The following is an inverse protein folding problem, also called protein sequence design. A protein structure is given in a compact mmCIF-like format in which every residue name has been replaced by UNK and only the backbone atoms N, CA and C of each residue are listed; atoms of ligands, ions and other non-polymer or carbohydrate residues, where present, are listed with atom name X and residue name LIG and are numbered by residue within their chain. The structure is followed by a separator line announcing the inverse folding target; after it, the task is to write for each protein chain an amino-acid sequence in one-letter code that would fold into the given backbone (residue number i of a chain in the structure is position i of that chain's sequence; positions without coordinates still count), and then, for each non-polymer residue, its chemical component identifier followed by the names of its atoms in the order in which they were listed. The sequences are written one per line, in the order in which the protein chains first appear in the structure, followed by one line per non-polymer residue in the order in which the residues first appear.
data_IF_569927500786
#
_entry.id   IF_569927500786
#
_cell.length_a   1.000
_cell.length_b   1.000
_cell.length_c   1.000
_cell.angle_alpha   90.00
_cell.angle_beta   90.00
_cell.angle_gamma   90.00
#
_symmetry.space_group_name_H-M   'P 1'
#
loop_
_entity.id
_entity.type
_entity.pdbx_description
1 polymer ?
#
# COMPACT_ATOMS: atom_id res chain seq x y z
N UNK A 1 -22.18 12.73 22.67
CA UNK A 1 -21.97 12.12 21.19
C UNK A 1 -20.81 12.50 21.17
N UNK A 2 -19.75 11.42 20.81
CA UNK A 2 -18.14 11.92 20.92
C UNK A 2 -18.14 12.32 19.33
N UNK A 3 -17.29 13.30 18.61
CA UNK A 3 -17.29 13.50 17.60
C UNK A 3 -16.75 12.86 16.87
N UNK A 4 -17.12 12.61 15.53
CA UNK A 4 -15.96 11.76 14.54
C UNK A 4 -14.39 12.17 14.79
N UNK A 5 -14.58 13.31 14.34
CA UNK A 5 -13.04 14.22 14.52
C UNK A 5 -12.15 13.39 15.76
N UNK A 6 -12.52 12.64 16.70
CA UNK A 6 -11.32 12.07 17.48
C UNK A 6 -11.54 10.08 17.19
N UNK A 7 -12.31 9.72 16.18
CA UNK A 7 -12.39 8.28 15.71
C UNK A 7 -11.09 7.85 14.59
N UNK A 8 -10.48 7.10 15.27
CA UNK A 8 -9.43 6.34 14.41
C UNK A 8 -10.41 5.19 13.61
N UNK A 9 -9.55 4.81 12.59
CA UNK A 9 -10.27 4.24 11.90
C UNK A 9 -10.80 2.94 12.16
N UNK A 10 -10.93 2.10 13.23
CA UNK A 10 -11.61 1.55 13.75
C UNK A 10 -12.57 2.06 14.38
N UNK A 11 -12.72 3.19 15.10
CA UNK A 11 -13.82 4.09 14.85
C UNK A 11 -15.22 4.42 14.44
N UNK A 12 -14.31 4.40 12.86
CA UNK A 12 -15.53 4.54 11.41
C UNK A 12 -16.15 3.35 11.67
N UNK A 13 -15.60 2.18 11.37
CA UNK A 13 -16.66 1.37 11.94
C UNK A 13 -17.85 0.41 12.58
N UNK A 14 -17.90 1.44 13.90
CA UNK A 14 -18.95 1.61 14.78
C UNK A 14 -20.11 2.61 14.70
N UNK A 15 -19.78 3.63 13.08
CA UNK A 15 -20.32 4.20 13.01
C UNK A 15 -20.92 4.39 11.66
N UNK A 16 -21.15 3.27 10.71
CA UNK A 16 -21.51 2.74 9.78
C UNK A 16 -22.64 3.24 8.79
N UNK A 17 -23.67 3.65 9.86
CA UNK A 17 -24.95 4.37 8.89
C UNK A 17 -24.56 5.59 9.16
N UNK A 18 -23.95 6.13 10.47
CA UNK A 18 -23.96 7.47 10.06
C UNK A 18 -22.74 7.98 8.85
N UNK A 19 -21.64 7.14 8.35
CA UNK A 19 -21.09 7.29 7.42
C UNK A 19 -21.99 7.17 6.11
N UNK A 20 -22.69 6.34 6.24
CA UNK A 20 -23.66 5.88 5.00
C UNK A 20 -24.05 7.18 4.77
N UNK A 21 -24.13 8.27 5.17
CA UNK A 21 -25.49 9.20 5.55
C UNK A 21 -25.32 10.63 5.11
N UNK A 22 -24.14 11.34 5.83
CA UNK A 22 -23.06 11.91 6.17
C UNK A 22 -23.11 12.75 4.35
N UNK A 23 -23.19 13.84 4.03
CA UNK A 23 -23.15 14.55 2.25
C UNK A 23 -21.36 14.52 2.31
N UNK A 24 -20.83 14.96 1.43
CA UNK A 24 -19.46 15.01 1.20
C UNK A 24 -18.53 16.52 1.81
N UNK A 25 -19.09 17.28 2.18
CA UNK A 25 -18.94 18.30 2.99
C UNK A 25 -19.09 18.11 4.23
N UNK A 26 -19.61 16.99 5.19
CA UNK A 26 -19.69 17.02 6.14
C UNK A 26 -18.66 16.00 6.62
N UNK A 27 -17.97 15.25 5.44
CA UNK A 27 -17.17 14.33 5.62
C UNK A 27 -15.61 15.12 5.69
N UNK A 28 -16.02 16.25 5.09
CA UNK A 28 -15.01 17.13 5.01
C UNK A 28 -14.64 17.94 6.65
N UNK A 29 -15.59 18.32 6.96
CA UNK A 29 -15.49 18.84 8.49
C UNK A 29 -14.82 17.46 9.62
N UNK A 30 -14.61 16.38 8.90
CA UNK A 30 -14.28 15.44 9.64
C UNK A 30 -12.66 15.08 9.74
N UNK A 31 -12.21 15.88 8.71
CA UNK A 31 -10.71 15.99 8.33
C UNK A 31 -10.10 16.70 9.63
N UNK A 32 -8.91 16.76 9.83
CA UNK A 32 -7.77 17.71 10.26
C UNK A 32 -7.30 18.77 9.18
N UNK A 33 -6.92 19.75 9.89
CA UNK A 33 -6.03 20.86 9.42
C UNK A 33 -4.97 20.78 8.51
N UNK A 34 -4.72 20.80 6.76
CA UNK A 34 -3.74 20.29 6.26
C UNK A 34 -2.36 20.93 7.36
N UNK A 35 -2.54 21.94 7.38
CA UNK A 35 -1.59 22.99 8.78
C UNK A 35 -0.82 22.22 9.62
N UNK A 36 -1.49 21.04 10.17
CA UNK A 36 -1.21 20.46 11.33
C UNK A 36 -0.56 19.73 10.87
N UNK A 37 -0.49 19.21 9.71
CA UNK A 37 0.14 17.81 9.17
C UNK A 37 1.89 18.33 8.73
N UNK A 38 2.21 17.46 9.59
CA UNK A 38 4.17 17.44 9.54
C UNK A 38 4.53 16.73 8.07
N UNK A 39 5.54 17.40 7.60
CA UNK A 39 6.12 16.89 6.05
C UNK A 39 7.54 16.37 6.20
N UNK A 40 7.36 14.57 6.06
CA UNK A 40 8.95 14.36 5.75
C UNK A 40 10.00 15.09 5.13
N UNK A 41 11.20 15.55 5.91
CA UNK A 41 12.37 16.34 5.02
C UNK A 41 13.12 16.08 3.81
N UNK A 42 12.76 14.10 3.69
CA UNK A 42 13.06 13.49 2.53
C UNK A 42 12.60 14.04 1.39
N UNK A 43 10.83 14.29 1.55
CA UNK A 43 9.79 14.50 0.92
C UNK A 43 9.90 15.96 0.26
N UNK A 44 10.40 16.82 1.08
CA UNK A 44 10.52 18.20 0.96
C UNK A 44 11.41 18.08 0.25
N UNK A 45 12.43 17.55 0.37
CA UNK A 45 13.70 17.77 -0.32
C UNK A 45 13.75 17.02 -2.00
N UNK A 46 13.03 15.46 -1.58
CA UNK A 46 12.96 15.59 -3.27
C UNK A 46 11.70 16.06 -4.18
N UNK A 47 10.91 17.11 -3.75
CA UNK A 47 9.54 17.73 -4.42
C UNK A 47 10.58 19.39 -4.21
N UNK A 48 11.62 19.65 -3.70
CA UNK A 48 12.56 20.68 -4.31
C UNK A 48 11.92 21.73 -3.55
N UNK A 49 11.20 21.49 -2.15
CA UNK A 49 10.37 22.33 -1.40
C UNK A 49 9.45 23.18 -1.78
N UNK A 50 8.85 22.85 -3.11
CA UNK A 50 7.70 23.10 -4.26
C UNK A 50 6.77 23.01 -2.50
N UNK A 51 6.18 24.49 -2.40
CA UNK A 51 4.98 25.15 -1.69
C UNK A 51 3.79 24.17 -1.97
N UNK A 52 3.87 24.49 -3.37
CA UNK A 52 2.27 23.36 -3.92
C UNK A 52 2.29 21.94 -3.42
N UNK A 53 3.60 21.44 -3.94
CA UNK A 53 3.57 19.58 -3.94
C UNK A 53 3.16 19.22 -2.11
N UNK A 54 3.68 20.09 -1.22
CA UNK A 54 3.85 20.00 -0.17
C UNK A 54 2.65 20.14 0.63
N UNK A 55 2.20 21.42 -0.06
CA UNK A 55 0.60 21.75 0.44
C UNK A 55 -0.32 20.58 -0.28
N UNK A 56 -0.24 20.30 -0.92
CA UNK A 56 -0.74 19.04 -1.39
C UNK A 56 -0.46 17.48 -0.90
N UNK A 57 1.04 16.93 -0.20
CA UNK A 57 0.81 15.95 0.40
C UNK A 57 0.38 16.25 1.77
N UNK A 58 0.37 17.62 2.08
CA UNK A 58 -0.93 17.79 3.62
C UNK A 58 -1.75 17.74 3.66
N UNK A 59 -2.50 18.58 2.63
CA UNK A 59 -3.99 17.57 1.97
C UNK A 59 -4.61 16.46 2.00
N UNK A 60 -3.47 15.71 1.15
CA UNK A 60 -4.07 14.43 1.12
C UNK A 60 -3.87 13.44 2.45
N UNK A 61 -3.18 13.60 3.21
CA UNK A 61 -2.78 13.68 4.90
C UNK A 61 -4.23 13.36 5.35
N UNK A 62 -4.64 15.14 5.52
CA UNK A 62 -5.42 15.42 6.03
C UNK A 62 -6.55 14.84 5.97
N UNK A 63 -7.26 14.85 4.53
CA UNK A 63 -8.45 14.26 4.50
C UNK A 63 -8.41 12.86 4.03
N UNK A 64 -7.31 11.96 4.74
CA UNK A 64 -7.27 10.45 4.04
C UNK A 64 -8.32 10.30 4.53
N UNK A 65 -8.78 9.80 6.18
CA UNK A 65 -10.29 9.91 6.69
C UNK A 65 -11.24 9.68 5.82
N UNK A 66 -11.58 10.72 5.21
CA UNK A 66 -12.47 11.27 4.24
C UNK A 66 -12.40 10.34 2.95
N UNK A 67 -11.54 9.94 2.00
CA UNK A 67 -10.97 9.10 1.08
C UNK A 67 -11.12 7.92 1.45
N UNK A 68 -10.71 7.64 2.68
CA UNK A 68 -11.31 6.27 3.00
C UNK A 68 -12.88 5.63 2.89
N UNK A 69 -13.23 6.68 3.94
CA UNK A 69 -15.22 6.85 4.12
C UNK A 69 -15.83 6.61 2.70
N UNK A 70 -15.21 8.24 2.49
CA UNK A 70 -16.31 7.98 0.82
C UNK A 70 -16.03 6.40 0.22
N UNK A 71 -14.26 6.72 -0.08
CA UNK A 71 -14.34 5.28 -1.21
C UNK A 71 -15.54 3.46 -0.83
N UNK A 72 -15.26 3.46 0.63
CA UNK A 72 -16.26 2.11 1.43
C UNK A 72 -17.57 2.73 0.72
N UNK A 73 -17.54 3.65 1.07
CA UNK A 73 -19.31 4.31 1.07
C UNK A 73 -19.67 4.34 -0.73
N UNK A 74 -19.14 4.45 -1.71
CA UNK A 74 -18.98 3.82 -3.18
C UNK A 74 -18.96 2.60 -3.39
N UNK A 75 -18.18 1.76 -2.85
CA UNK A 75 -18.33 0.31 -3.09
C UNK A 75 -19.05 -0.28 -2.12
N UNK A 76 -19.56 -0.40 -1.49
CA UNK A 76 -21.41 -0.61 -0.71
C UNK A 76 -22.31 -0.41 -1.48
N UNK A 77 -22.33 1.19 -1.35
CA UNK A 77 -23.46 1.69 -2.59
C UNK A 77 -23.96 0.76 -3.96
N UNK A 78 -22.72 1.34 -4.39
CA UNK A 78 -22.70 1.22 -6.32
C UNK A 78 -21.69 0.31 -6.92
N UNK A 79 -21.09 -0.72 -5.82
CA UNK A 79 -20.15 -1.89 -6.16
C UNK A 79 -19.04 -0.99 -6.81
N UNK A 80 -18.73 -1.85 -7.67
CA UNK A 80 -17.50 -1.19 -8.78
C UNK A 80 -17.96 -0.40 -9.81
N UNK A 81 -17.78 0.57 -9.53
CA UNK A 81 -18.19 1.70 -10.91
C UNK A 81 -17.32 2.60 -11.36
N UNK A 82 -17.10 2.97 -12.81
CA UNK A 82 -16.07 4.10 -13.65
C UNK A 82 -16.79 4.89 -13.16
N UNK A 83 -17.51 5.60 -12.63
CA UNK A 83 -17.57 7.00 -12.08
C UNK A 83 -16.79 7.47 -10.98
N UNK A 84 -16.34 6.37 -9.91
CA UNK A 84 -15.19 7.20 -8.91
C UNK A 84 -14.29 6.17 -9.02
N UNK A 85 -13.82 4.84 -9.95
CA UNK A 85 -12.86 4.06 -9.76
C UNK A 85 -12.95 3.70 -11.14
N UNK A 86 -11.55 4.02 -11.83
CA UNK A 86 -10.93 3.85 -12.95
C UNK A 86 -10.30 2.26 -12.46
N UNK A 87 -10.30 0.95 -13.49
CA UNK A 87 -9.93 -0.22 -13.71
C UNK A 87 -9.54 -0.33 -14.97
N UNK A 88 -7.99 -0.70 -15.13
CA UNK A 88 -7.40 -1.61 -15.81
C UNK A 88 -7.97 -2.11 -16.85
N UNK A 89 -8.23 -2.07 -18.00
CA UNK A 89 -9.43 -2.68 -19.12
C UNK A 89 -9.23 -4.23 -19.15
N UNK A 90 -7.64 -4.74 -18.75
CA UNK A 90 -6.99 -5.65 -18.71
C UNK A 90 -6.89 -6.90 -17.68
N UNK A 91 -7.24 -6.10 -16.37
CA UNK A 91 -7.17 -6.97 -15.53
C UNK A 91 -7.95 -8.13 -15.05
N UNK A 92 -9.04 -8.10 -15.34
CA UNK A 92 -10.19 -9.58 -15.29
C UNK A 92 -9.41 -10.90 -16.38
N UNK A 93 -8.79 -10.30 -17.48
CA UNK A 93 -7.78 -11.19 -17.99
C UNK A 93 -6.47 -11.40 -17.51
N UNK A 94 -5.49 -10.60 -16.95
CA UNK A 94 -4.27 -10.73 -16.13
C UNK A 94 -4.81 -11.51 -14.86
N UNK A 95 -5.45 -11.64 -14.28
CA UNK A 95 -6.21 -12.27 -12.89
C UNK A 95 -6.73 -13.34 -13.02
N UNK A 96 -7.20 -13.71 -14.48
CA UNK A 96 -8.14 -14.80 -14.66
C UNK A 96 -7.12 -16.32 -13.93
N UNK A 97 -6.07 -16.39 -13.47
CA UNK A 97 -5.25 -17.35 -12.94
C UNK A 97 -4.64 -16.89 -12.14
N UNK A 98 -4.79 -17.79 -10.58
CA UNK A 98 -3.60 -17.36 -9.02
C UNK A 98 -2.58 -16.29 -10.01
N UNK A 99 -1.89 -15.37 -9.17
CA UNK A 99 -0.70 -14.96 -9.60
C UNK A 99 -0.21 -14.12 -7.80
N UNK A 100 1.12 -13.68 -7.72
CA UNK A 100 1.27 -12.99 -6.83
C UNK A 100 0.77 -11.62 -7.10
N UNK A 101 0.01 -10.72 -6.12
CA UNK A 101 -0.11 -9.63 -6.14
C UNK A 101 1.24 -8.80 -5.25
N UNK A 102 1.92 -7.63 -5.39
CA UNK A 102 2.71 -6.72 -5.13
C UNK A 102 1.68 -5.26 -5.40
N UNK A 103 1.52 -4.77 -3.71
CA UNK A 103 0.98 -3.29 -3.51
C UNK A 103 1.69 -3.16 -2.55
N UNK A 104 2.58 -1.83 -3.37
CA UNK A 104 3.58 -0.41 -2.71
C UNK A 104 2.31 0.60 -1.90
N UNK A 105 2.57 1.03 -0.95
CA UNK A 105 1.87 1.91 0.13
C UNK A 105 1.94 3.21 -0.43
N UNK A 106 0.49 3.43 -1.92
CA UNK A 106 0.31 4.35 -2.26
C UNK A 106 -1.29 4.24 -2.12
N UNK A 107 -1.95 6.01 -2.06
CA UNK A 107 -3.08 5.92 -2.12
C UNK A 107 -3.82 5.39 -0.86
N UNK A 108 -4.79 4.44 -0.98
CA UNK A 108 -5.78 4.13 -0.14
C UNK A 108 -5.40 2.02 -0.42
N UNK A 109 -4.23 1.90 -0.44
CA UNK A 109 -3.60 0.41 -0.73
C UNK A 109 -4.13 -0.50 0.00
N UNK A 110 -4.31 -0.43 1.01
CA UNK A 110 -4.87 -1.17 2.02
C UNK A 110 -7.03 -1.89 1.86
N UNK A 111 -7.07 -1.04 0.83
CA UNK A 111 -8.93 -1.26 0.18
C UNK A 111 -8.68 -2.02 -1.32
N UNK A 112 -7.12 -1.81 -1.98
CA UNK A 112 -6.79 -2.78 -3.34
C UNK A 112 -7.21 -4.30 -3.22
N UNK A 113 -6.97 -5.33 -2.27
CA UNK A 113 -7.53 -6.52 -1.72
C UNK A 113 -8.69 -6.36 -2.04
N UNK A 114 -10.08 -5.39 -1.55
CA UNK A 114 -11.25 -5.90 -1.91
C UNK A 114 -11.38 -5.47 -2.79
N UNK A 115 -11.03 -4.51 -3.53
CA UNK A 115 -11.41 -4.29 -5.24
C UNK A 115 -10.84 -5.85 -6.08
N UNK A 116 -9.81 -5.96 -5.80
CA UNK A 116 -9.61 -7.28 -6.32
C UNK A 116 -10.35 -8.46 -6.27
N UNK A 117 -10.52 -8.70 -5.10
CA UNK A 117 -11.44 -9.93 -4.54
C UNK A 117 -12.76 -9.86 -5.55
N UNK A 118 -13.22 -8.69 -6.11
CA UNK A 118 -14.13 -8.51 -7.19
C UNK A 118 -13.93 -9.56 -8.49
N UNK A 119 -12.76 -10.10 -8.48
CA UNK A 119 -12.37 -10.17 -9.91
C UNK A 119 -11.83 -11.47 -10.33
N UNK A 120 -11.68 -12.15 -8.94
CA UNK A 120 -10.72 -13.35 -8.74
C UNK A 120 -11.97 -14.70 -9.08
N UNK A 121 -11.55 -15.31 -9.16
CA UNK A 121 -12.65 -16.35 -9.09
C UNK A 121 -13.56 -16.73 -7.51
N UNK A 122 -14.85 -17.53 -7.67
CA UNK A 122 -15.86 -16.94 -6.31
C UNK A 122 -14.78 -18.59 -5.13
N UNK A 123 -14.41 -19.13 -6.10
CA UNK A 123 -13.85 -20.32 -4.80
C UNK A 123 -12.34 -19.94 -4.01
N UNK A 124 -12.20 -18.88 -5.01
CA UNK A 124 -10.59 -18.58 -3.91
C UNK A 124 -10.43 -17.14 -3.43
N UNK A 125 -9.77 -17.17 -2.90
CA UNK A 125 -9.35 -15.77 -2.08
C UNK A 125 -7.95 -14.79 -2.23
N UNK A 126 -7.83 -13.78 -1.37
CA UNK A 126 -6.91 -12.61 -1.87
C UNK A 126 -6.27 -13.18 -0.24
N UNK A 127 -4.67 -13.06 0.21
CA UNK A 127 -4.44 -13.50 0.95
C UNK A 127 -3.05 -12.29 1.19
N UNK A 128 -3.68 -11.33 2.09
CA UNK A 128 -3.03 -10.23 1.99
C UNK A 128 -2.16 -10.17 3.43
N UNK A 129 -0.70 -10.37 3.66
CA UNK A 129 -0.19 -10.50 4.57
C UNK A 129 0.06 -8.42 5.34
N UNK A 130 0.19 -8.37 6.60
CA UNK A 130 0.28 -7.14 6.77
C UNK A 130 0.47 -7.38 8.48
N UNK A 131 1.02 -6.42 9.10
CA UNK A 131 1.54 -5.99 10.69
C UNK A 131 -0.02 -6.18 11.47
N UNK A 132 0.12 -6.34 12.71
CA UNK A 132 -1.02 -6.38 13.29
C UNK A 132 -1.82 -4.78 13.60
N UNK A 133 -1.20 -3.57 13.50
CA UNK A 133 -2.06 -2.57 13.29
C UNK A 133 -3.13 -2.94 12.14
N UNK A 134 -2.34 -3.06 10.88
CA UNK A 134 -3.69 -3.39 9.98
C UNK A 134 -4.18 -4.54 10.23
N UNK A 135 -4.34 -5.55 11.26
CA UNK A 135 -5.81 -6.35 11.28
C UNK A 135 -7.04 -5.43 11.55
N UNK A 136 -6.18 -4.53 12.45
CA UNK A 136 -7.60 -3.80 12.99
C UNK A 136 -8.34 -2.71 11.81
N UNK A 137 -7.07 -2.34 10.72
CA UNK A 137 -7.91 -1.61 9.93
C UNK A 137 -8.94 -2.66 8.89
N UNK A 138 -8.02 -3.85 8.72
CA UNK A 138 -9.03 -5.35 8.04
C UNK A 138 -10.11 -5.42 8.33
N UNK A 139 -10.40 -5.89 9.97
CA UNK A 139 -11.29 -5.99 10.61
C UNK A 139 -12.30 -5.07 10.49
N UNK A 140 -11.75 -3.84 10.59
CA UNK A 140 -13.08 -2.47 10.09
C UNK A 140 -13.49 -2.39 9.12
N UNK A 141 -12.71 -2.89 8.15
CA UNK A 141 -13.05 -2.58 6.52
C UNK A 141 -14.07 -3.72 6.32
N UNK A 142 -14.01 -5.17 6.45
CA UNK A 142 -15.00 -6.14 6.79
C UNK A 142 -16.34 -6.17 7.43
N UNK A 143 -16.30 -5.59 8.36
CA UNK A 143 -17.62 -4.91 9.17
C UNK A 143 -18.05 -3.90 7.94
N UNK A 144 -17.65 -3.15 7.56
CA UNK A 144 -18.71 -2.31 5.75
C UNK A 144 -18.78 -3.07 5.03
N UNK A 145 -18.16 -3.45 4.51
CA UNK A 145 -17.85 -4.39 3.24
C UNK A 145 -17.17 -5.86 3.71
N UNK A 146 -18.77 -6.57 4.24
CA UNK A 146 -17.83 -7.70 4.44
C UNK A 146 -17.35 -8.72 3.25
N UNK A 147 -16.66 -8.87 2.94
CA UNK A 147 -15.71 -9.15 1.65
C UNK A 147 -15.52 -10.91 2.07
N UNK A 148 -15.84 -11.97 1.90
CA UNK A 148 -15.77 -13.21 2.35
C UNK A 148 -14.39 -13.16 1.41
N UNK A 149 -14.02 -12.91 0.13
CA UNK A 149 -12.76 -13.56 -0.33
C UNK A 149 -11.40 -12.72 0.25
N UNK A 150 -11.58 -11.88 0.99
CA UNK A 150 -10.28 -11.16 1.41
C UNK A 150 -9.88 -12.34 3.07
N UNK A 151 -8.65 -12.88 3.42
CA UNK A 151 -8.17 -13.56 4.08
C UNK A 151 -6.77 -12.63 4.79
N UNK A 152 -6.63 -12.12 6.00
CA UNK A 152 -5.91 -11.50 6.30
C UNK A 152 -4.59 -12.76 7.03
N UNK A 153 -3.45 -12.16 6.90
CA UNK A 153 -2.25 -12.71 6.95
C UNK A 153 -1.63 -12.02 8.02
N UNK A 154 -1.92 -12.41 9.17
CA UNK A 154 -0.73 -11.31 10.41
C UNK A 154 0.64 -11.54 9.81
N UNK A 155 1.55 -10.48 9.78
CA UNK A 155 3.16 -10.52 10.51
C UNK A 155 3.42 -10.07 11.98
N UNK A 156 4.53 -10.01 12.72
CA UNK A 156 5.44 -11.05 12.16
C UNK A 156 4.83 -12.47 12.25
N UNK A 157 5.23 -13.34 11.41
CA UNK A 157 4.71 -14.75 11.32
C UNK A 157 6.18 -15.73 10.55
N UNK A 158 6.84 -16.62 11.23
CA UNK A 158 8.02 -17.07 10.33
C UNK A 158 7.48 -18.18 9.28
N UNK A 159 6.31 -18.28 9.70
CA UNK A 159 5.62 -19.06 8.48
C UNK A 159 4.69 -18.63 7.06
N UNK A 160 4.82 -17.26 7.23
CA UNK A 160 4.19 -15.92 6.66
C UNK A 160 4.49 -16.82 5.19
N UNK A 161 6.01 -17.02 3.96
CA UNK A 161 6.03 -17.16 3.15
C UNK A 161 5.30 -18.41 2.47
N UNK A 162 5.65 -19.32 3.95
CA UNK A 162 4.81 -20.72 3.21
C UNK A 162 3.44 -21.11 3.46
N UNK A 163 2.85 -20.25 4.55
CA UNK A 163 1.20 -19.91 4.30
C UNK A 163 0.89 -19.63 2.97
N UNK A 164 1.42 -18.06 2.49
CA UNK A 164 1.23 -17.58 1.40
C UNK A 164 1.90 -18.57 0.17
N UNK A 165 2.61 -19.39 -0.02
CA UNK A 165 3.05 -20.48 -0.89
C UNK A 165 2.11 -21.25 -1.25
N UNK A 166 1.47 -22.15 0.23
CA UNK A 166 0.41 -22.99 -0.12
C UNK A 166 -0.80 -22.54 -0.67
N UNK A 167 -1.27 -21.52 0.08
CA UNK A 167 -2.37 -20.41 -0.21
C UNK A 167 -2.36 -20.61 -2.54
N UNK A 168 -1.40 -20.34 -2.43
CA UNK A 168 -1.38 -19.93 -4.00
C UNK A 168 -1.42 -21.62 -4.84
N UNK A 169 -1.02 -22.14 -4.35
CA UNK A 169 -0.54 -23.59 -4.72
C UNK A 169 -2.56 -24.46 -4.24
N UNK A 170 -3.30 -23.56 -3.75
CA UNK A 170 -4.91 -24.19 -3.75
C UNK A 170 -5.59 -23.28 -4.39
N UNK A 171 -4.92 -22.43 -5.22
CA UNK A 171 -5.78 -21.75 -5.92
C UNK A 171 -6.11 -20.00 -5.67
N UNK A 172 -5.41 -19.89 -4.61
CA UNK A 172 -5.18 -18.05 -4.14
C UNK A 172 -4.81 -17.51 -4.65
N UNK A 173 -4.66 -15.90 -4.37
CA UNK A 173 -4.08 -14.96 -4.69
C UNK A 173 -3.18 -14.08 -3.44
N UNK A 174 -1.84 -14.56 -3.31
CA UNK A 174 -0.69 -13.55 -2.32
C UNK A 174 -1.22 -12.44 -2.66
N UNK A 175 -1.00 -11.49 -1.40
CA UNK A 175 -0.85 -9.97 -1.74
C UNK A 175 0.68 -10.12 -0.57
N UNK A 176 1.54 -9.25 -1.12
CA UNK A 176 3.04 -8.92 -0.48
C UNK A 176 3.20 -7.05 -0.45
N UNK A 177 3.07 -6.52 0.49
CA UNK A 177 3.69 -5.16 0.35
C UNK A 177 4.99 -5.00 0.12
N UNK A 178 5.63 -4.25 -0.84
CA UNK A 178 7.29 -4.07 -0.63
C UNK A 178 7.12 -3.08 -0.25
N UNK A 179 8.30 -3.19 1.07
CA UNK A 179 8.91 -2.61 2.02
C UNK A 179 10.17 -2.16 1.51
N UNK A 180 11.01 -1.18 2.50
CA UNK A 180 12.27 -0.35 2.14
C UNK A 180 12.50 -0.88 3.50
N UNK A 181 14.13 -0.74 3.75
CA UNK A 181 14.97 -0.71 5.30
C UNK A 181 15.98 -0.48 5.08
N UNK A 182 16.01 0.24 6.28
CA UNK A 182 18.13 0.56 6.40
C UNK A 182 18.71 -0.51 6.87
N UNK A 183 18.63 -1.44 7.39
CA UNK A 183 19.16 -2.83 7.47
C UNK A 183 19.91 -3.17 6.56
N UNK A 184 21.36 -3.20 6.98
CA UNK A 184 22.00 -4.03 5.86
C UNK A 184 22.56 -5.20 6.04
N UNK A 185 21.56 -5.89 6.38
CA UNK A 185 21.39 -7.40 6.48
C UNK A 185 21.71 -7.84 5.51
N UNK A 186 22.30 -9.48 5.24
CA UNK A 186 22.84 -9.80 4.15
C UNK A 186 22.06 -10.49 3.30
N UNK A 187 20.87 -10.97 4.42
CA UNK A 187 19.17 -11.45 3.52
C UNK A 187 18.51 -11.09 2.93
N UNK A 188 19.12 -9.28 2.58
CA UNK A 188 17.96 -8.34 1.90
C UNK A 188 18.56 -7.94 0.50
N UNK A 189 17.69 -7.75 -0.30
CA UNK A 189 18.33 -7.44 -1.62
C UNK A 189 18.77 -5.69 -1.57
N UNK A 190 19.89 -5.48 -2.02
CA UNK A 190 20.58 -4.52 -2.59
C UNK A 190 19.59 -3.69 -3.62
N UNK A 191 19.30 -2.41 -3.79
CA UNK A 191 19.21 -1.62 -4.69
C UNK A 191 18.91 0.05 -4.72
N UNK A 192 19.19 0.10 -5.56
CA UNK A 192 19.02 2.06 -5.70
C UNK A 192 17.16 2.14 -5.80
N UNK A 193 16.71 3.18 -5.03
CA UNK A 193 15.66 4.22 -5.26
C UNK A 193 15.65 5.55 -5.27
N UNK A 194 15.21 6.16 -6.07
CA UNK A 194 15.62 7.85 -6.15
C UNK A 194 16.67 8.31 -6.33
N UNK A 195 17.99 7.85 -6.49
CA UNK A 195 19.62 7.60 -6.42
C UNK A 195 20.10 7.54 -4.87
N UNK A 196 19.22 6.74 -3.57
CA UNK A 196 19.60 6.23 -2.62
C UNK A 196 19.70 4.87 -2.54
N UNK A 197 20.78 4.25 -2.18
CA UNK A 197 21.06 2.77 -1.57
C UNK A 197 20.01 2.55 -0.73
N UNK A 198 19.39 1.36 -0.67
CA UNK A 198 17.80 0.66 -0.04
C UNK A 198 18.30 -0.52 -0.10
N UNK A 199 18.02 -1.19 0.63
CA UNK A 199 17.56 -2.46 1.26
C UNK A 199 16.23 -2.64 0.99
N UNK A 200 16.18 -4.25 0.48
CA UNK A 200 14.13 -4.21 0.71
C UNK A 200 14.86 -6.14 0.76
N UNK A 201 13.26 -6.46 1.65
CA UNK A 201 13.08 -7.78 1.62
C UNK A 201 13.07 -9.02 0.61
N UNK A 202 13.49 -9.68 0.38
CA UNK A 202 13.16 -11.04 -0.85
C UNK A 202 12.06 -12.05 -0.53
N UNK A 203 11.04 -11.01 0.07
CA UNK A 203 9.58 -11.94 0.13
C UNK A 203 8.93 -12.01 -1.10
N UNK A 204 9.29 -10.89 -1.99
CA UNK A 204 8.40 -11.18 -3.17
C UNK A 204 9.28 -11.97 -4.06
N UNK A 205 10.56 -11.63 -4.71
CA UNK A 205 11.19 -12.63 -5.24
C UNK A 205 11.29 -13.94 -4.57
N UNK A 206 11.31 -14.14 -3.45
CA UNK A 206 11.43 -15.65 -3.18
C UNK A 206 9.77 -16.46 -3.05
N UNK A 207 9.09 -15.74 -3.23
CA UNK A 207 7.15 -15.83 -3.97
C UNK A 207 7.40 -16.45 -4.86
N UNK A 208 7.56 -15.54 -5.59
CA UNK A 208 7.58 -15.20 -7.33
C UNK A 208 7.93 -16.81 -7.41
N UNK A 209 9.16 -17.00 -7.21
CA UNK A 209 10.19 -17.87 -7.58
C UNK A 209 9.60 -19.34 -7.36
N UNK A 210 9.41 -19.67 -6.09
CA UNK A 210 8.83 -21.13 -5.79
C UNK A 210 7.49 -21.08 -6.15
N UNK A 211 6.82 -20.42 -6.28
CA UNK A 211 5.34 -20.49 -6.76
C UNK A 211 5.75 -20.80 -8.38
N UNK A 212 6.72 -20.50 -9.11
CA UNK A 212 6.98 -20.23 -10.61
C UNK A 212 5.76 -19.32 -11.15
N UNK A 213 5.61 -18.35 -10.56
CA UNK A 213 4.12 -17.45 -10.70
C UNK A 213 4.62 -15.97 -11.20
N UNK A 214 3.93 -15.09 -12.00
CA UNK A 214 3.71 -14.00 -12.55
C UNK A 214 3.68 -13.29 -11.39
N UNK A 215 4.26 -12.13 -10.79
CA UNK A 215 4.07 -11.11 -9.77
C UNK A 215 3.46 -9.87 -10.52
N UNK A 216 2.28 -9.35 -9.88
CA UNK A 216 1.65 -8.23 -10.36
C UNK A 216 1.74 -7.12 -9.53
N UNK A 217 2.50 -5.92 -10.17
CA UNK A 217 2.54 -5.02 -9.17
C UNK A 217 1.19 -4.01 -9.45
N UNK A 218 0.39 -3.73 -8.12
CA UNK A 218 -0.93 -2.83 -8.51
C UNK A 218 -0.84 -1.64 -7.60
N UNK A 219 -1.08 -0.91 -7.87
CA UNK A 219 -0.95 0.39 -6.83
C UNK A 219 -2.53 1.32 -7.28
N UNK A 220 -2.94 1.30 -6.03
CA UNK A 220 -4.09 2.84 -6.28
C UNK A 220 -4.05 4.29 -6.07
N UNK A 221 -4.22 5.15 -6.91
CA UNK A 221 -3.57 6.41 -6.65
C UNK A 221 -5.36 7.48 -6.63
N UNK A 222 -5.41 8.34 -6.22
CA UNK A 222 -6.34 9.32 -6.60
C UNK A 222 -5.99 10.69 -6.83
N UNK A 223 -7.04 10.96 -8.17
CA UNK A 223 -6.83 12.10 -8.64
C UNK A 223 -7.83 13.32 -8.67
N UNK A 224 -8.92 13.02 -9.76
CA UNK A 224 -10.07 13.37 -9.73
C UNK A 224 -11.23 12.27 -9.18
N UNK A 225 -10.44 10.75 -9.65
CA UNK A 225 -11.04 9.51 -8.79
C UNK A 225 -10.19 9.14 -8.80
N UNK A 226 -10.62 7.41 -8.19
CA UNK A 226 -9.40 6.46 -8.06
C UNK A 226 -9.47 5.97 -9.11
N UNK A 227 -7.85 5.51 -9.10
CA UNK A 227 -7.27 4.61 -10.03
C UNK A 227 -6.81 3.45 -9.71
N UNK A 228 -6.60 2.72 -10.04
CA UNK A 228 -5.79 1.47 -9.98
C UNK A 228 -4.73 1.45 -11.24
N UNK A 229 -3.63 1.33 -10.83
CA UNK A 229 -2.51 1.15 -11.93
C UNK A 229 -2.25 -0.01 -11.87
N UNK A 230 -1.50 -0.83 -13.03
CA UNK A 230 -1.15 -1.99 -13.27
C UNK A 230 0.59 -1.60 -13.34
N UNK A 231 1.60 -2.68 -12.58
CA UNK A 231 2.75 -2.57 -13.02
C UNK A 231 3.12 -3.50 -14.18
N UNK A 232 4.34 -3.63 -14.31
CA UNK A 232 4.74 -4.91 -15.52
C UNK A 232 4.29 -5.88 -15.14
N UNK A 233 4.38 -7.25 -15.81
CA UNK A 233 4.36 -8.35 -15.34
C UNK A 233 5.41 -9.01 -15.19
N UNK A 234 5.73 -9.25 -13.79
CA UNK A 234 7.40 -9.78 -13.76
C UNK A 234 7.03 -11.17 -13.23
N UNK A 235 8.10 -11.61 -14.37
CA UNK A 235 8.16 -13.22 -14.34
C UNK A 235 9.83 -13.57 -13.78
N UNK A 236 9.75 -14.63 -12.57
CA UNK A 236 11.28 -15.31 -11.98
C UNK A 236 12.15 -15.35 -13.53
N UNK A 237 13.17 -14.95 -13.76
CA UNK A 237 14.33 -15.14 -14.73
C UNK A 237 15.66 -15.77 -13.38
N UNK A 238 16.36 -16.95 -13.96
CA UNK A 238 17.72 -17.72 -13.36
C UNK A 238 18.78 -16.67 -13.25
N UNK A 239 18.45 -15.59 -14.58
CA UNK A 239 19.70 -14.32 -14.69
C UNK A 239 19.61 -13.32 -13.97
N UNK A 240 18.34 -12.52 -13.79
CA UNK A 240 17.71 -11.39 -13.12
C UNK A 240 17.30 -11.78 -11.75
N UNK A 241 16.94 -10.70 -10.91
CA UNK A 241 15.68 -10.52 -10.04
C UNK A 241 14.69 -9.18 -10.22
N UNK A 242 13.61 -9.64 -9.97
CA UNK A 242 11.81 -9.16 -10.22
C UNK A 242 12.06 -7.89 -9.65
N UNK A 243 13.22 -7.65 -8.18
CA UNK A 243 12.77 -6.62 -7.64
C UNK A 243 13.02 -5.41 -8.14
N UNK A 244 14.13 -5.77 -9.20
CA UNK A 244 15.01 -4.22 -10.21
C UNK A 244 13.52 -3.57 -10.79
N UNK A 245 12.91 -4.50 -11.77
CA UNK A 245 12.05 -3.82 -12.32
C UNK A 245 10.97 -3.07 -11.65
N UNK A 246 10.39 -4.23 -10.30
CA UNK A 246 9.36 -3.61 -9.43
C UNK A 246 9.90 -2.25 -9.10
N UNK A 247 10.66 -1.75 -8.62
CA UNK A 247 11.00 -0.79 -7.64
C UNK A 247 11.65 0.25 -8.60
N UNK A 248 12.08 -0.26 -10.02
CA UNK A 248 12.10 1.37 -11.02
C UNK A 248 10.42 1.66 -11.64
N UNK A 249 9.31 0.60 -11.72
CA UNK A 249 8.22 1.09 -11.45
C UNK A 249 7.76 1.63 -10.51
N UNK A 250 7.38 1.51 -9.06
CA UNK A 250 8.22 2.19 -8.06
C UNK A 250 8.20 3.41 -8.23
N UNK A 251 9.50 4.02 -8.24
CA UNK A 251 10.05 4.58 -8.80
C UNK A 251 9.20 5.87 -9.52
N UNK A 252 8.86 4.93 -10.73
CA UNK A 252 8.12 6.14 -11.76
C UNK A 252 6.99 6.46 -11.27
N UNK A 253 6.22 5.72 -10.76
CA UNK A 253 4.96 6.02 -9.75
C UNK A 253 5.01 7.50 -8.49
N UNK A 254 6.08 7.15 -7.61
CA UNK A 254 6.63 8.08 -6.85
C UNK A 254 6.66 9.12 -7.90
N UNK A 255 7.43 9.34 -8.84
CA UNK A 255 7.78 10.66 -9.58
C UNK A 255 6.68 11.64 -10.10
N UNK A 256 5.46 10.47 -10.49
CA UNK A 256 4.35 11.00 -11.08
C UNK A 256 3.32 11.78 -9.75
N UNK A 257 3.69 10.50 -8.49
CA UNK A 257 2.19 11.13 -7.40
C UNK A 257 2.95 11.65 -6.22
N UNK A 258 3.98 12.05 -6.12
CA UNK A 258 4.93 11.43 -4.70
C UNK A 258 4.24 11.94 -3.81
N UNK A 259 3.05 12.92 -3.63
CA UNK A 259 2.57 13.03 -2.69
C UNK A 259 1.25 12.19 -1.55
N UNK A 260 0.98 11.29 -2.71
CA UNK A 260 0.42 10.04 -2.40
C UNK A 260 1.42 8.65 -1.78
N UNK A 261 2.78 8.77 -1.62
CA UNK A 261 3.12 7.94 -1.28
C UNK A 261 3.56 7.80 0.12
N UNK A 262 3.08 6.56 0.87
CA UNK A 262 3.66 7.01 2.32
C UNK A 262 4.76 6.15 2.84
N UNK A 263 5.39 5.92 1.52
CA UNK A 263 7.19 5.31 1.87
C UNK A 263 8.30 6.34 2.30
N UNK A 264 7.65 7.97 2.36
CA UNK A 264 8.25 8.82 2.53
C UNK A 264 8.86 8.92 4.30
N UNK A 265 7.93 7.95 4.75
CA UNK A 265 8.50 8.06 6.85
C UNK A 265 9.05 7.16 6.85
N UNK A 266 9.28 5.89 6.30
CA UNK A 266 10.37 4.58 6.40
C UNK A 266 11.60 4.72 5.58
N UNK A 267 12.18 6.23 4.45
CA UNK A 267 13.10 6.75 3.63
C UNK A 267 13.78 7.76 4.87
N UNK A 268 12.89 8.54 5.17
CA UNK A 268 13.44 9.42 6.26
C UNK A 268 14.26 8.76 7.41
N UNK A 269 13.28 7.56 8.06
CA UNK A 269 13.50 6.94 9.61
C UNK A 269 14.61 5.84 9.18
N UNK A 270 15.41 5.76 7.79
CA UNK A 270 16.20 4.99 7.38
C UNK A 270 17.63 5.98 6.73
N UNK A 271 17.22 7.42 6.50
CA UNK A 271 18.55 8.22 6.08
C UNK A 271 18.89 8.26 7.80
N UNK A 272 18.37 8.93 8.68
CA UNK A 272 18.47 9.22 10.18
C UNK A 272 19.31 8.03 10.69
N UNK A 273 19.05 7.30 10.64
CA UNK A 273 19.84 5.95 11.27
C UNK A 273 20.85 5.92 10.47
N UNK A 274 21.13 6.22 8.95
CA UNK A 274 22.43 6.05 8.49
C UNK A 274 23.65 7.37 9.06
N UNK A 275 22.38 8.80 8.96
CA UNK A 275 23.43 9.66 9.40
C UNK A 275 24.01 9.41 10.44
N UNK A 276 23.20 8.92 11.26
CA UNK A 276 23.49 8.77 13.57
C UNK A 276 25.16 7.25 13.35
N UNK A 277 24.71 6.31 12.40
CA UNK A 277 25.70 5.19 11.95
C UNK A 277 27.09 5.81 11.80
N UNK A 278 27.10 6.75 10.76
CA UNK A 278 27.85 6.95 10.35
C UNK A 278 29.06 7.81 10.99
N UNK A 279 28.51 9.06 11.99
CA UNK A 279 28.83 9.64 13.42
C UNK A 279 29.45 8.77 14.18
N UNK A 280 28.48 7.83 14.99
CA UNK A 280 29.22 7.23 16.34
C UNK A 280 30.72 6.36 15.09
N UNK A 281 30.70 5.79 13.71
CA UNK A 281 32.32 5.01 13.58
C UNK A 281 32.83 5.99 12.82
N UNK A 282 32.70 7.15 12.65
CA UNK A 282 33.92 8.22 13.12
C UNK A 282 34.82 8.92 14.07
N UNK A 283 33.91 8.66 15.60
CA UNK A 283 34.06 8.87 16.85
C UNK A 283 35.23 7.61 17.26
N UNK A 284 34.45 6.19 17.42
CA UNK A 284 35.45 5.45 17.39
C UNK A 284 36.41 4.88 16.44
N UNK A 285 37.12 5.63 15.74
CA UNK A 285 38.34 5.60 14.39
C UNK A 285 39.00 6.69 15.33
N UNK A 286 38.68 7.63 16.03
CA UNK A 286 39.71 8.60 17.12
C UNK A 286 40.27 7.97 18.55
#
# INVERSE_FOLDING_TARGET
MGKIKDLSFPELSNNIEELLTLNKEDFLHLCSKPEDWNTPKTYSTFVNENEQMILKYKEFLAYRPMHWAWFLRMLKQQGINKSFISIPPNLSEIIKEPCIFVIPHFGLHMLVPHILGHFIKPESHILASGYIDAESVNSSINNILPNVQVEFMKIPDIWILRKLIRGYNNGNYPIIYPEISSSEDKTFFELKLLGEKVYVPMGVEHIGRLCKSKVIPIAMTYNEKYELHLGPTLNYTETGSILLPLFSWIEQLIQNTPYQWFGWQFMEEMMVSKAIKNELSLVQKQ
#
